data_IF_746718740348
#
_entry.id   IF_746718740348
#
_cell.length_a   1.000
_cell.length_b   1.000
_cell.length_c   1.000
_cell.angle_alpha   90.00
_cell.angle_beta   90.00
_cell.angle_gamma   90.00
#
_symmetry.space_group_name_H-M   'P 1'
#
loop_
_entity.id
_entity.type
_entity.pdbx_description
1 polymer ?
#
# COMPACT_ATOMS: atom_id res chain seq x y z
N UNK A 1 -11.07 -10.70 -93.68
CA UNK A 1 -10.93 -10.24 -92.00
C UNK A 1 -11.70 -11.27 -91.13
N UNK A 2 -9.98 -11.45 -90.22
CA UNK A 2 -9.99 -12.67 -89.54
C UNK A 2 -9.64 -11.78 -87.87
N UNK A 3 -10.69 -12.61 -87.19
CA UNK A 3 -10.51 -11.79 -85.50
C UNK A 3 -9.95 -12.97 -84.88
N UNK A 4 -9.08 -12.88 -84.81
CA UNK A 4 -8.13 -13.76 -83.75
C UNK A 4 -8.78 -13.67 -82.19
N UNK A 5 -9.13 -14.60 -81.65
CA UNK A 5 -9.76 -14.62 -80.44
C UNK A 5 -8.16 -15.06 -79.48
N UNK A 6 -7.77 -14.23 -78.76
CA UNK A 6 -7.31 -14.50 -77.61
C UNK A 6 -7.88 -15.39 -76.29
N UNK A 7 -7.11 -16.45 -75.98
CA UNK A 7 -7.85 -16.75 -74.40
C UNK A 7 -7.33 -16.70 -73.34
N UNK A 8 -7.52 -16.15 -72.85
CA UNK A 8 -6.70 -15.68 -71.35
C UNK A 8 -7.24 -16.44 -70.48
N UNK A 9 -6.00 -17.62 -69.97
CA UNK A 9 -6.24 -18.41 -69.28
C UNK A 9 -5.63 -17.48 -67.55
N UNK A 10 -6.91 -17.93 -66.69
CA UNK A 10 -6.57 -17.54 -65.36
C UNK A 10 -5.80 -18.38 -64.47
N UNK A 11 -4.63 -18.67 -64.30
CA UNK A 11 -4.26 -19.04 -62.68
C UNK A 11 -4.56 -18.58 -61.34
N UNK A 12 -5.63 -19.64 -60.95
CA UNK A 12 -5.49 -19.49 -59.90
C UNK A 12 -4.80 -20.03 -58.80
N UNK A 13 -3.77 -19.55 -57.91
CA UNK A 13 -3.03 -20.09 -57.87
C UNK A 13 -3.54 -20.02 -56.04
N UNK A 14 -3.88 -21.84 -55.54
CA UNK A 14 -4.22 -21.50 -54.22
C UNK A 14 -3.10 -21.13 -53.37
N UNK A 15 -3.06 -20.12 -52.03
CA UNK A 15 -2.32 -20.16 -51.05
C UNK A 15 -2.83 -21.17 -50.05
N UNK A 16 -2.62 -22.15 -49.38
CA UNK A 16 -2.70 -22.92 -48.57
C UNK A 16 -1.69 -21.92 -47.29
N UNK A 17 -2.43 -21.69 -46.75
CA UNK A 17 -1.65 -20.93 -45.40
C UNK A 17 -2.19 -21.83 -44.00
N UNK A 18 -1.41 -22.65 -43.82
CA UNK A 18 -1.03 -23.14 -42.74
C UNK A 18 -1.17 -22.37 -41.51
N UNK A 19 -2.42 -23.06 -40.90
CA UNK A 19 -2.96 -22.62 -39.77
C UNK A 19 -2.18 -22.95 -38.28
N UNK A 20 -0.67 -22.46 -37.99
CA UNK A 20 -0.16 -22.84 -36.56
C UNK A 20 -1.42 -22.90 -35.59
N UNK A 21 -1.84 -23.58 -35.39
CA UNK A 21 -2.55 -23.55 -33.59
C UNK A 21 -0.91 -23.21 -32.37
N UNK A 22 -1.43 -22.31 -31.85
CA UNK A 22 -0.31 -21.97 -30.83
C UNK A 22 -0.92 -22.90 -29.60
N UNK A 23 -0.66 -23.96 -29.39
CA UNK A 23 -1.59 -24.26 -27.99
C UNK A 23 -0.60 -23.51 -26.94
N UNK A 24 -1.41 -22.39 -26.48
CA UNK A 24 -1.13 -21.64 -25.54
C UNK A 24 -1.67 -22.91 -24.47
N UNK A 25 -0.35 -23.74 -23.81
CA UNK A 25 -0.54 -24.32 -22.02
C UNK A 25 -1.17 -22.95 -21.24
N UNK A 26 -2.18 -22.78 -20.90
CA UNK A 26 -2.22 -22.14 -19.95
C UNK A 26 -1.49 -23.20 -18.21
N UNK A 27 -0.78 -22.91 -17.91
CA UNK A 27 -0.37 -22.93 -16.98
C UNK A 27 -1.07 -21.84 -15.84
N UNK A 28 -2.21 -23.23 -15.07
CA UNK A 28 -2.60 -22.46 -14.12
C UNK A 28 -1.49 -22.00 -12.91
N UNK A 29 -1.12 -20.79 -12.83
CA UNK A 29 -0.72 -20.36 -11.69
C UNK A 29 -1.47 -20.10 -10.85
N UNK A 30 -1.75 -21.02 -10.05
CA UNK A 30 -1.79 -21.19 -8.48
C UNK A 30 -1.79 -19.49 -8.11
N UNK A 31 -3.41 -18.74 -7.75
CA UNK A 31 -3.72 -17.77 -7.19
C UNK A 31 -3.07 -17.98 -5.42
N UNK A 32 -1.99 -17.67 -5.07
CA UNK A 32 -1.43 -17.97 -4.15
C UNK A 32 -0.63 -16.77 -3.84
N UNK A 33 0.10 -16.54 -4.85
CA UNK A 33 1.43 -15.25 -4.76
C UNK A 33 1.08 -13.89 -4.34
N UNK A 34 0.87 -13.68 -2.91
CA UNK A 34 0.71 -12.09 -2.28
C UNK A 34 2.15 -11.75 -2.35
N UNK A 35 2.22 -10.89 -3.79
CA UNK A 35 3.35 -9.90 -3.90
C UNK A 35 3.75 -9.26 -2.42
N UNK A 36 4.61 -10.35 -1.63
CA UNK A 36 5.18 -9.14 -0.69
C UNK A 36 6.45 -8.12 -1.86
N UNK A 37 5.86 -6.78 -1.51
CA UNK A 37 6.89 -5.95 -2.19
C UNK A 37 7.91 -6.65 -1.39
N UNK A 38 9.38 -5.88 -2.11
CA UNK A 38 10.44 -5.81 -1.30
C UNK A 38 10.44 -4.52 0.05
N UNK A 39 10.63 -5.57 0.69
CA UNK A 39 10.28 -4.63 2.50
C UNK A 39 11.42 -3.86 2.24
N UNK A 40 11.47 -2.62 2.67
CA UNK A 40 12.85 -1.77 2.40
C UNK A 40 12.94 -1.47 4.20
N UNK A 41 14.03 -1.34 4.70
CA UNK A 41 13.89 -1.72 6.71
C UNK A 41 14.00 -0.23 6.84
N UNK A 42 13.71 0.82 7.46
CA UNK A 42 13.49 1.99 7.59
C UNK A 42 12.71 2.91 6.84
N UNK A 43 11.95 2.49 5.90
CA UNK A 43 10.75 2.57 5.17
C UNK A 43 9.05 2.21 5.53
N UNK A 44 8.44 3.06 5.67
CA UNK A 44 7.01 2.68 5.48
C UNK A 44 6.06 3.39 4.71
N UNK A 45 4.94 2.97 4.57
CA UNK A 45 3.71 3.64 3.61
C UNK A 45 2.80 4.21 4.48
N UNK A 46 2.22 5.61 4.78
CA UNK A 46 0.84 5.76 4.63
C UNK A 46 -0.09 6.35 3.49
N UNK A 47 -1.05 6.01 3.48
CA UNK A 47 -2.39 6.27 2.23
C UNK A 47 -3.13 6.93 3.15
N UNK A 48 -3.70 8.37 3.03
CA UNK A 48 -4.47 9.16 3.49
C UNK A 48 -5.71 9.47 2.40
N UNK A 49 -6.71 9.30 2.82
CA UNK A 49 -7.87 9.96 1.81
C UNK A 49 -8.72 10.60 2.92
N UNK A 50 -9.26 11.49 2.41
CA UNK A 50 -10.21 12.90 3.11
C UNK A 50 -11.49 12.75 2.13
N UNK A 51 -12.28 12.91 2.66
CA UNK A 51 -13.92 12.41 2.01
C UNK A 51 -15.04 13.00 2.68
N UNK A 52 -15.63 14.01 2.25
CA UNK A 52 -16.94 15.17 3.59
C UNK A 52 -15.83 14.62 4.75
N UNK A 53 -16.43 14.50 5.80
CA UNK A 53 -16.14 14.16 6.89
C UNK A 53 -15.12 13.27 7.07
N UNK A 54 -14.61 12.50 6.53
CA UNK A 54 -13.92 11.29 7.05
C UNK A 54 -12.77 11.46 7.13
N UNK A 55 -11.77 11.18 7.96
CA UNK A 55 -10.34 11.02 6.86
C UNK A 55 -10.18 9.57 7.22
N UNK A 56 -10.05 9.31 6.40
CA UNK A 56 -9.13 7.50 6.31
C UNK A 56 -7.53 7.14 5.75
N UNK A 57 -6.51 6.50 6.90
CA UNK A 57 -5.53 6.22 6.77
C UNK A 57 -5.43 4.94 6.70
N UNK A 58 -4.22 4.34 6.23
CA UNK A 58 -3.82 3.06 5.87
C UNK A 58 -1.93 3.19 6.32
N UNK A 59 -1.90 2.90 7.32
CA UNK A 59 -0.28 2.58 7.76
C UNK A 59 0.34 1.26 7.70
N UNK A 60 1.31 1.20 6.35
CA UNK A 60 1.98 -0.25 6.27
C UNK A 60 3.18 -0.13 6.64
N UNK A 61 4.27 -0.78 7.38
CA UNK A 61 5.50 -0.85 7.78
C UNK A 61 6.08 -2.52 7.97
N UNK A 62 7.46 -2.50 7.49
CA UNK A 62 8.08 -3.94 8.33
C UNK A 62 7.89 -3.91 9.70
N UNK A 63 7.69 -5.05 10.03
CA UNK A 63 8.16 -4.58 11.78
C UNK A 63 9.59 -4.37 12.26
N UNK A 64 10.42 -5.03 11.48
CA UNK A 64 11.79 -3.84 11.85
C UNK A 64 11.50 -2.65 12.50
N UNK A 65 10.82 -2.03 11.39
CA UNK A 65 11.05 -0.45 12.05
C UNK A 65 10.52 -0.34 13.17
N UNK A 66 9.58 -0.99 13.72
CA UNK A 66 9.23 -0.71 15.27
C UNK A 66 9.43 -2.05 16.58
N UNK A 67 9.94 -2.65 16.18
CA UNK A 67 10.17 -4.19 17.01
C UNK A 67 11.96 -4.08 16.94
N UNK A 68 12.27 -3.76 15.85
CA UNK A 68 13.92 -3.89 15.42
C UNK A 68 13.93 -5.64 15.60
N UNK A 69 12.95 -6.14 14.99
CA UNK A 69 13.14 -7.70 14.58
C UNK A 69 11.87 -8.03 13.35
N UNK A 70 11.72 -9.06 13.21
CA UNK A 70 10.44 -9.70 12.00
C UNK A 70 10.07 -11.17 12.32
N UNK A 71 10.71 -11.79 13.54
CA UNK A 71 10.13 -12.67 13.79
C UNK A 71 8.97 -12.85 15.04
N UNK A 72 8.37 -14.21 15.11
CA UNK A 72 7.27 -14.19 16.08
C UNK A 72 8.29 -14.03 17.52
N UNK A 73 7.84 -13.24 18.01
CA UNK A 73 8.36 -12.97 19.63
C UNK A 73 8.61 -14.58 20.43
N UNK A 74 9.94 -14.43 20.76
CA UNK A 74 10.26 -15.84 21.59
C UNK A 74 10.06 -16.04 22.92
N UNK A 75 10.86 -14.19 23.11
CA UNK A 75 11.10 -14.17 24.85
C UNK A 75 10.15 -13.29 25.05
N UNK A 76 10.11 -13.48 26.89
CA UNK A 76 8.80 -12.77 27.70
C UNK A 76 9.09 -10.73 27.25
N UNK A 77 10.47 -10.35 27.04
CA UNK A 77 11.03 -9.31 26.73
C UNK A 77 10.25 -8.75 25.46
N UNK A 78 10.43 -9.95 24.27
CA UNK A 78 9.67 -9.78 23.04
C UNK A 78 8.35 -9.55 22.76
N UNK A 79 8.12 -10.58 23.24
CA UNK A 79 6.25 -10.40 23.73
C UNK A 79 6.13 -9.00 24.45
N UNK A 80 6.56 -8.50 25.38
CA UNK A 80 5.85 -7.09 26.04
C UNK A 80 6.57 -6.20 25.08
N UNK A 81 7.42 -6.00 24.07
CA UNK A 81 7.99 -5.06 23.27
C UNK A 81 6.71 -5.04 22.04
N UNK A 82 6.22 -5.90 21.80
CA UNK A 82 5.20 -6.56 20.10
C UNK A 82 4.17 -5.96 21.36
N UNK A 83 3.22 -6.27 22.76
CA UNK A 83 2.22 -6.16 23.19
C UNK A 83 1.95 -4.79 23.14
N UNK A 84 3.12 -3.91 23.99
CA UNK A 84 2.97 -2.17 23.80
C UNK A 84 2.79 -1.83 22.23
N UNK A 85 3.86 -2.20 21.21
CA UNK A 85 3.80 -1.62 19.82
C UNK A 85 2.27 -1.78 19.70
N UNK A 86 1.73 -2.64 19.31
CA UNK A 86 -0.44 -3.23 18.81
C UNK A 86 -1.01 -2.31 20.09
N UNK A 87 -0.83 -1.69 21.24
CA UNK A 87 -1.13 -0.69 22.07
C UNK A 87 -0.96 0.75 21.10
N UNK A 88 0.28 1.12 21.19
CA UNK A 88 0.50 2.23 20.94
C UNK A 88 0.03 2.75 19.48
N UNK A 89 0.09 1.50 18.44
CA UNK A 89 -0.68 1.83 17.24
C UNK A 89 -1.99 1.69 17.27
N UNK A 90 -2.75 1.60 18.03
CA UNK A 90 -3.90 1.32 18.22
C UNK A 90 -4.51 2.97 18.83
N UNK A 91 -3.41 3.77 19.14
CA UNK A 91 -3.10 5.55 19.41
C UNK A 91 -3.59 6.05 18.29
N UNK A 92 -4.32 6.89 18.04
CA UNK A 92 -4.26 7.84 16.95
C UNK A 92 -2.96 8.77 17.07
N UNK A 93 -2.64 9.62 18.42
CA UNK A 93 -1.79 10.38 18.52
C UNK A 93 -0.72 9.76 18.68
N UNK A 94 -0.31 8.28 18.46
CA UNK A 94 0.53 7.34 18.24
C UNK A 94 1.13 7.80 16.64
N UNK A 95 0.37 7.78 15.87
CA UNK A 95 0.57 7.82 14.60
C UNK A 95 0.78 9.83 13.96
N UNK A 96 -0.18 10.50 14.38
CA UNK A 96 -0.31 11.36 14.40
C UNK A 96 -0.75 12.68 15.10
N UNK A 97 -0.78 14.15 15.64
CA UNK A 97 -1.58 15.19 15.78
C UNK A 97 -2.20 16.09 14.42
N UNK A 98 -3.25 16.19 14.45
CA UNK A 98 -3.90 16.89 13.52
C UNK A 98 -4.52 18.61 14.02
N UNK A 99 -4.76 19.76 13.27
CA UNK A 99 -4.09 20.56 13.59
C UNK A 99 -5.37 21.22 12.57
N UNK A 100 -6.14 22.13 13.03
CA UNK A 100 -7.45 23.09 12.71
C UNK A 100 -9.08 22.81 12.79
N UNK A 101 -8.80 21.12 12.77
CA UNK A 101 -10.09 20.66 12.89
C UNK A 101 -10.45 19.56 14.28
N UNK A 102 -11.20 19.16 14.96
CA UNK A 102 -11.38 18.20 15.42
C UNK A 102 -12.33 16.77 15.03
N UNK A 103 -10.56 15.66 14.78
CA UNK A 103 -11.45 14.76 14.27
C UNK A 103 -11.00 13.61 15.94
N UNK A 104 -12.10 12.64 15.40
CA UNK A 104 -12.58 11.69 16.53
C UNK A 104 -12.22 10.20 15.85
N UNK A 105 -11.50 9.16 16.43
CA UNK A 105 -11.65 7.59 15.69
C UNK A 105 -12.89 7.28 15.83
N UNK A 106 -13.26 6.81 14.91
CA UNK A 106 -14.28 5.78 14.60
C UNK A 106 -14.00 4.44 15.26
N UNK A 107 -13.04 3.70 14.44
CA UNK A 107 -12.20 2.75 14.51
C UNK A 107 -10.80 3.00 13.88
N UNK A 108 -10.09 1.89 15.11
CA UNK A 108 -8.45 1.76 14.36
C UNK A 108 -8.52 0.01 14.55
N UNK A 109 -8.17 -0.31 13.70
CA UNK A 109 -7.90 -1.68 13.33
C UNK A 109 -6.44 -1.83 13.01
N UNK A 110 -5.63 -2.91 14.05
CA UNK A 110 -4.37 -3.25 13.72
C UNK A 110 -4.21 -4.59 13.39
N UNK A 111 -3.99 -4.76 12.34
CA UNK A 111 -3.68 -6.27 11.96
C UNK A 111 -2.61 -7.21 12.59
N UNK A 112 -2.65 -7.97 12.87
CA UNK A 112 -1.59 -9.10 13.89
C UNK A 112 -1.06 -9.57 12.72
N UNK A 113 0.51 -9.32 12.75
CA UNK A 113 1.15 -10.01 11.69
C UNK A 113 1.53 -11.26 11.66
N UNK A 114 1.12 -11.87 13.21
CA UNK A 114 1.32 -13.56 13.28
C UNK A 114 0.16 -13.82 13.41
N UNK A 115 -0.06 -14.45 12.36
CA UNK A 115 -1.21 -15.53 12.88
C UNK A 115 -0.50 -17.00 12.38
N UNK A 116 -1.70 -17.72 12.72
CA UNK A 116 -0.83 -19.50 13.32
C UNK A 116 -0.88 -19.81 11.59
N UNK A 117 -0.76 -19.33 10.52
CA UNK A 117 -0.46 -20.07 9.32
C UNK A 117 0.69 -19.48 8.50
N UNK A 118 1.32 -18.07 9.32
CA UNK A 118 2.82 -17.33 8.84
C UNK A 118 3.53 -18.06 9.03
N UNK A 119 4.60 -19.17 7.84
CA UNK A 119 5.53 -19.66 7.84
C UNK A 119 6.85 -18.57 7.62
N UNK A 120 7.74 -18.22 7.97
CA UNK A 120 8.81 -17.49 8.41
C UNK A 120 9.66 -16.82 7.37
N UNK A 121 8.60 -15.06 6.87
CA UNK A 121 8.84 -14.30 6.31
C UNK A 121 9.17 -13.27 6.85
N UNK A 122 9.33 -12.31 6.31
CA UNK A 122 9.42 -10.45 6.18
C UNK A 122 7.98 -10.02 6.65
N UNK A 123 7.77 -9.69 7.82
CA UNK A 123 5.84 -9.52 7.96
C UNK A 123 6.03 -7.96 8.34
N UNK A 124 5.11 -7.46 7.97
CA UNK A 124 4.64 -6.16 7.97
C UNK A 124 3.50 -5.66 9.08
N UNK A 125 3.61 -4.93 9.45
CA UNK A 125 2.23 -4.38 10.09
C UNK A 125 1.46 -3.63 9.17
N UNK A 126 0.39 -3.89 9.64
CA UNK A 126 -1.15 -3.43 8.83
C UNK A 126 -1.91 -2.50 9.96
N UNK A 127 -2.03 -0.91 9.59
CA UNK A 127 -2.84 -0.28 10.39
C UNK A 127 -3.94 0.60 9.64
N UNK A 128 -5.27 0.53 10.00
CA UNK A 128 -6.45 1.27 9.23
C UNK A 128 -6.63 1.88 10.27
N UNK A 129 -7.10 3.60 10.31
CA UNK A 129 -7.50 4.47 11.30
C UNK A 129 -8.98 4.97 9.95
N UNK A 130 -9.76 5.16 10.28
CA UNK A 130 -11.13 5.96 10.29
C UNK A 130 -11.63 6.73 11.35
N UNK A 131 -11.80 8.11 10.79
CA UNK A 131 -11.65 9.38 11.67
C UNK A 131 -13.00 9.95 10.82
N UNK A 132 -13.86 10.73 11.86
CA UNK A 132 -14.69 11.55 11.83
C UNK A 132 -14.25 12.93 12.22
N UNK A 133 -14.28 13.55 11.67
CA UNK A 133 -13.87 15.22 11.89
C UNK A 133 -15.02 16.07 11.52
N UNK A 134 -15.10 17.20 12.34
CA UNK A 134 -15.87 18.23 12.40
C UNK A 134 -15.92 19.12 11.74
N UNK A 135 -14.88 19.82 11.13
CA UNK A 135 -14.78 20.79 10.29
C UNK A 135 -13.41 20.12 9.57
N UNK A 136 -13.97 19.46 8.52
CA UNK A 136 -11.95 18.95 7.75
C UNK A 136 -11.24 20.06 7.01
N UNK A 137 -12.23 20.72 6.34
CA UNK A 137 -11.85 22.03 5.61
C UNK A 137 -10.90 22.78 6.14
N UNK A 138 -10.55 22.88 7.43
CA UNK A 138 -10.33 23.83 8.42
C UNK A 138 -8.67 23.15 8.95
N UNK A 139 -8.76 21.73 8.25
CA UNK A 139 -7.37 20.99 8.55
C UNK A 139 -6.29 21.74 7.92
N UNK A 140 -5.09 22.12 8.94
CA UNK A 140 -3.76 22.94 8.39
C UNK A 140 -2.70 22.28 8.16
N UNK A 141 -2.67 21.39 8.84
CA UNK A 141 -1.14 20.49 9.44
C UNK A 141 -1.46 19.00 10.00
N UNK A 142 -1.07 17.83 9.23
CA UNK A 142 -0.86 16.61 9.87
C UNK A 142 0.44 16.53 10.12
N UNK A 143 0.67 16.52 11.69
CA UNK A 143 1.85 16.36 12.40
C UNK A 143 2.40 14.81 12.36
N UNK A 144 3.49 14.00 11.72
CA UNK A 144 3.56 12.45 12.44
C UNK A 144 4.36 12.49 13.45
N UNK A 145 3.98 11.58 14.30
CA UNK A 145 4.32 11.69 15.79
C UNK A 145 5.39 9.60 15.66
N UNK A 146 5.43 9.17 14.53
CA UNK A 146 6.07 7.99 14.43
C UNK A 146 7.44 8.18 14.57
N UNK A 147 8.05 8.95 14.04
CA UNK A 147 9.37 8.87 14.18
C UNK A 147 9.99 9.73 15.74
N UNK A 148 8.89 10.13 16.80
CA UNK A 148 9.54 10.58 17.92
C UNK A 148 9.70 8.97 18.83
N UNK A 149 8.75 8.11 18.21
CA UNK A 149 8.49 6.77 18.96
C UNK A 149 9.16 5.80 18.41
N UNK A 150 9.56 5.56 17.21
CA UNK A 150 10.16 4.29 16.85
C UNK A 150 11.03 4.86 15.87
N UNK A 151 12.19 5.08 16.17
CA UNK A 151 13.96 5.49 16.11
C UNK A 151 14.25 4.70 14.48
N UNK A 152 14.01 3.58 14.76
CA UNK A 152 14.19 2.67 13.42
C UNK A 152 13.86 2.88 11.80
N UNK A 153 12.18 4.11 12.06
CA UNK A 153 11.55 4.31 11.13
C UNK A 153 12.31 5.52 10.44
N UNK A 154 13.03 5.65 9.23
CA UNK A 154 13.78 6.92 8.92
C UNK A 154 12.80 7.86 8.05
N UNK A 155 11.86 6.85 7.09
CA UNK A 155 11.50 7.31 5.80
C UNK A 155 9.91 7.24 5.88
N UNK A 156 9.24 7.82 5.79
CA UNK A 156 7.76 7.62 5.51
C UNK A 156 7.13 7.82 3.76
N UNK A 157 6.71 7.33 3.34
CA UNK A 157 6.01 7.59 1.93
C UNK A 157 4.47 8.02 1.99
N UNK A 158 4.14 9.34 2.16
CA UNK A 158 3.15 9.39 2.39
C UNK A 158 1.91 9.54 0.64
N UNK A 159 0.91 9.38 0.85
CA UNK A 159 0.21 9.51 -0.84
C UNK A 159 -1.15 9.69 -0.05
N UNK A 160 -1.76 10.91 -0.75
CA UNK A 160 -2.58 11.39 -0.32
C UNK A 160 -3.74 11.44 -1.38
N UNK A 161 -5.14 11.11 -0.98
CA UNK A 161 -6.24 11.75 -1.69
C UNK A 161 -7.09 12.90 -1.24
N UNK A 162 -6.80 14.18 -1.47
CA UNK A 162 -7.92 15.46 -0.85
C UNK A 162 -8.62 15.62 -1.62
N UNK A 163 -9.44 16.58 -1.62
CA UNK A 163 -10.83 17.23 -2.21
C UNK A 163 -9.85 18.22 -2.87
N UNK A 164 -8.57 18.95 -2.66
CA UNK A 164 -8.33 19.80 -3.54
C UNK A 164 -7.43 19.09 -4.69
N UNK A 165 -7.45 17.31 -4.64
CA UNK A 165 -6.46 16.56 -5.14
C UNK A 165 -5.45 14.97 -4.53
N UNK A 166 -4.47 14.91 -5.78
CA UNK A 166 -4.02 13.84 -5.18
C UNK A 166 -2.05 14.29 -4.96
N UNK A 167 -1.58 13.96 -3.54
CA UNK A 167 -0.03 14.62 -3.82
C UNK A 167 0.28 13.49 -2.73
N UNK A 168 1.91 13.31 -3.04
CA UNK A 168 2.74 12.60 -2.77
C UNK A 168 3.94 13.06 -2.24
N UNK A 169 3.97 12.69 -1.02
CA UNK A 169 5.58 13.30 -0.69
C UNK A 169 6.14 12.18 0.52
N UNK A 170 7.88 12.60 0.91
CA UNK A 170 8.65 12.09 1.61
C UNK A 170 8.66 12.32 2.99
N UNK A 171 8.56 12.31 4.01
CA UNK A 171 8.91 12.62 5.52
C UNK A 171 10.07 11.71 6.07
N UNK A 172 10.55 12.45 7.13
CA UNK A 172 11.56 12.09 8.10
C UNK A 172 11.65 12.66 9.07
N UNK A 173 12.85 12.09 9.68
CA UNK A 173 12.95 12.35 11.08
C UNK A 173 13.07 14.44 11.31
N UNK A 174 13.44 14.77 10.03
CA UNK A 174 13.62 16.36 10.49
C UNK A 174 12.47 17.38 9.00
N UNK A 175 11.82 16.39 8.49
CA UNK A 175 10.28 16.37 8.32
C UNK A 175 9.35 15.60 8.41
N UNK A 176 8.23 15.60 9.71
CA UNK A 176 7.48 15.40 10.25
C UNK A 176 5.98 15.95 10.08
N UNK A 177 5.84 17.39 9.27
CA UNK A 177 4.70 17.96 9.06
C UNK A 177 4.08 17.98 7.53
N UNK A 178 2.60 17.82 7.17
CA UNK A 178 2.42 18.16 6.05
C UNK A 178 1.03 18.94 6.20
N UNK A 179 1.28 20.29 5.25
CA UNK A 179 0.57 21.22 5.34
C UNK A 179 -0.58 20.76 4.02
N UNK A 180 -1.50 20.95 4.86
CA UNK A 180 -2.78 20.99 3.75
C UNK A 180 -3.45 22.06 4.05
N UNK A 181 -3.90 22.45 2.18
CA UNK A 181 -4.49 23.73 1.50
C UNK A 181 -5.78 23.94 0.82
#
# INVERSE_FOLDING_TARGET
>A
MRVAAYLVTLFCSLNLSSIVYAQDKHQDHDAGHRHHGAHVHGMATLDLVMDDHHLMMHLKSPLMNFLGFEHQPETEQQKSIYQDMLQQLAMLATLMEIKGSSCKAESIEVEEPFTDSDEAGHTDVDVSYFLSCEEPENITELKINLFDVYSNLETLQVQMVLPSGQQQLKLNQQRTSIRIQ
#
